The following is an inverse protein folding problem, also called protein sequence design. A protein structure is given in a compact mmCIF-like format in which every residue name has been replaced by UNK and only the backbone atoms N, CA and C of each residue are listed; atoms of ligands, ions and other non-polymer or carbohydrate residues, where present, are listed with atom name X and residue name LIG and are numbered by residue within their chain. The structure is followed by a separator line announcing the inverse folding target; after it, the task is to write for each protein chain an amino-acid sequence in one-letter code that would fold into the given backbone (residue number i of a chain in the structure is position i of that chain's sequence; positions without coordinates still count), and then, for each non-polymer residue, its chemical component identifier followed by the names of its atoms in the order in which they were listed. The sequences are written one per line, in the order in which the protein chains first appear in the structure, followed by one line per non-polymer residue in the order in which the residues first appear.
data_IF_318383734723
#
_entry.id   IF_318383734723
#
_cell.length_a   1.000
_cell.length_b   1.000
_cell.length_c   1.000
_cell.angle_alpha   90.00
_cell.angle_beta   90.00
_cell.angle_gamma   90.00
#
_symmetry.space_group_name_H-M   'P 1'
#
loop_
_entity.id
_entity.type
_entity.pdbx_description
1 polymer ?
#
# COMPACT_ATOMS: atom_id res chain seq x y z
N UNK A 1 -10.57 -7.27 -13.53
CA UNK A 1 -11.57 -7.16 -12.36
C UNK A 1 -12.72 -7.39 -12.32
N UNK A 2 -13.34 -8.41 -12.12
CA UNK A 2 -15.18 -8.60 -11.97
C UNK A 2 -15.84 -8.22 -10.59
N UNK A 3 -17.14 -7.61 -10.37
CA UNK A 3 -17.81 -8.29 -9.49
C UNK A 3 -18.03 -9.29 -8.76
N UNK A 4 -17.43 -10.24 -9.49
CA UNK A 4 -17.13 -11.42 -8.32
C UNK A 4 -16.08 -11.54 -7.70
N UNK A 5 -15.68 -11.07 -8.47
CA UNK A 5 -13.72 -11.05 -7.78
C UNK A 5 -13.68 -10.14 -6.56
N UNK A 6 -14.73 -9.11 -6.59
CA UNK A 6 -14.61 -8.27 -5.01
C UNK A 6 -15.55 -8.94 -3.98
N UNK A 7 -16.22 -10.10 -4.57
CA UNK A 7 -17.02 -10.64 -3.36
C UNK A 7 -16.27 -11.60 -2.85
N UNK A 8 -15.22 -12.19 -3.47
CA UNK A 8 -14.11 -12.96 -3.02
C UNK A 8 -12.72 -12.13 -1.94
N UNK A 9 -12.56 -11.23 -2.10
CA UNK A 9 -11.61 -10.50 -1.76
C UNK A 9 -11.39 -9.88 -0.30
N UNK A 10 -10.19 -10.06 0.36
CA UNK A 10 -9.80 -9.95 1.55
C UNK A 10 -10.11 -7.77 1.45
N UNK A 11 -9.51 -7.46 2.77
CA UNK A 11 -9.28 -5.97 3.27
C UNK A 11 -8.05 -5.17 1.95
N UNK A 12 -8.72 -4.42 1.30
CA UNK A 12 -7.83 -3.25 0.29
C UNK A 12 -7.09 -2.56 1.26
N UNK A 13 -5.95 -2.13 1.23
CA UNK A 13 -4.54 -1.56 1.91
C UNK A 13 -4.13 -0.86 0.67
N UNK A 14 -3.77 0.61 1.08
CA UNK A 14 -2.61 1.15 0.40
C UNK A 14 -1.59 2.22 1.40
N UNK A 15 -0.39 1.91 0.88
CA UNK A 15 0.71 2.93 1.38
C UNK A 15 1.41 4.46 0.52
N UNK A 16 1.41 4.83 0.83
CA UNK A 16 2.15 6.28 0.61
C UNK A 16 3.30 6.25 1.36
N UNK A 17 5.01 5.61 0.92
CA UNK A 17 5.98 5.78 1.58
C UNK A 17 7.24 6.79 0.63
N UNK A 18 7.27 7.44 1.60
CA UNK A 18 8.23 9.09 1.10
C UNK A 18 9.94 8.40 1.01
N UNK A 19 10.73 8.89 -0.04
CA UNK A 19 11.60 9.13 0.27
C UNK A 19 12.76 10.52 -0.03
N UNK A 20 13.48 11.06 0.89
CA UNK A 20 13.80 12.46 0.47
C UNK A 20 14.67 12.20 -0.74
N UNK A 21 15.65 13.67 -1.16
CA UNK A 21 16.03 13.72 -2.70
C UNK A 21 17.12 13.32 -2.48
N UNK A 22 18.08 12.84 -1.15
CA UNK A 22 19.42 12.75 -1.05
C UNK A 22 19.12 11.16 -0.72
N UNK A 23 18.26 10.43 -0.78
CA UNK A 23 17.94 9.21 -0.09
C UNK A 23 17.03 8.43 -1.10
N UNK A 24 17.17 8.24 -2.41
CA UNK A 24 16.30 7.68 -3.29
C UNK A 24 16.28 6.03 -2.69
N UNK A 25 14.71 5.41 -3.27
CA UNK A 25 14.57 4.07 -2.66
C UNK A 25 16.38 3.39 -3.50
N UNK A 26 16.39 2.05 -2.90
CA UNK A 26 17.83 0.90 -3.16
C UNK A 26 16.99 -0.02 -3.40
N UNK A 27 15.90 -0.41 -2.86
CA UNK A 27 15.07 -1.64 -4.02
C UNK A 27 15.17 -2.67 -2.51
N UNK A 28 15.73 -2.38 -1.57
CA UNK A 28 16.29 -3.39 -0.67
C UNK A 28 14.86 -4.03 0.01
N UNK A 29 13.68 -2.90 0.16
CA UNK A 29 12.33 -3.43 0.56
C UNK A 29 12.08 -4.66 -0.65
N UNK A 30 12.33 -4.64 -1.65
CA UNK A 30 11.04 -5.64 -2.77
C UNK A 30 11.37 -6.56 -2.49
N UNK A 31 12.39 -7.59 -1.85
CA UNK A 31 12.76 -8.63 -1.72
C UNK A 31 11.87 -9.18 -0.66
N UNK A 32 11.38 -8.40 0.43
CA UNK A 32 10.31 -8.97 1.11
C UNK A 32 9.41 -8.61 1.09
N UNK A 33 8.77 -7.68 0.68
CA UNK A 33 8.03 -7.26 -0.76
C UNK A 33 7.20 -8.56 -0.92
N UNK A 34 7.98 -9.03 -2.42
CA UNK A 34 7.65 -10.38 -2.93
C UNK A 34 7.36 -12.03 -1.89
N UNK A 35 8.57 -12.12 -0.88
CA UNK A 35 8.00 -12.89 -0.21
C UNK A 35 6.28 -12.81 0.85
N UNK A 36 6.02 -11.58 0.97
CA UNK A 36 4.54 -11.32 1.34
C UNK A 36 3.51 -12.50 0.35
N UNK A 37 4.48 -11.94 -0.68
CA UNK A 37 2.73 -12.57 -2.32
C UNK A 37 3.21 -13.69 -2.65
N UNK A 38 4.53 -14.02 -2.32
CA UNK A 38 4.78 -15.71 -2.39
C UNK A 38 4.23 -16.50 -1.61
N UNK A 39 4.40 -15.69 0.00
CA UNK A 39 3.54 -16.62 1.04
C UNK A 39 1.90 -16.38 1.08
N UNK A 40 1.68 -15.99 -0.14
CA UNK A 40 0.10 -15.54 -0.28
C UNK A 40 -0.59 -14.75 0.87
N UNK A 41 0.26 -14.01 1.91
CA UNK A 41 0.02 -12.89 2.98
C UNK A 41 -1.14 -11.80 2.24
N UNK A 42 -0.44 -11.30 1.21
CA UNK A 42 -0.38 -10.34 0.37
C UNK A 42 -1.21 -10.15 -1.21
N UNK A 43 -1.86 -9.90 -1.64
CA UNK A 43 -1.44 -9.86 -3.40
C UNK A 43 -1.20 -8.46 -3.94
N UNK A 44 -0.64 -7.84 -4.54
CA UNK A 44 -0.38 -6.53 -4.93
C UNK A 44 -1.06 -6.28 -5.88
N UNK A 45 -1.61 -4.95 -5.91
CA UNK A 45 -2.98 -4.61 -7.06
C UNK A 45 -2.51 -3.54 -7.97
N UNK A 46 -1.91 -2.66 -7.29
CA UNK A 46 -0.90 -1.54 -7.71
C UNK A 46 -0.10 -1.03 -7.11
N UNK A 47 1.02 -0.90 -7.60
CA UNK A 47 2.80 0.09 -7.32
C UNK A 47 2.91 0.66 -8.45
N UNK A 48 3.40 1.85 -7.67
CA UNK A 48 3.43 3.45 -8.88
C UNK A 48 4.20 4.24 -7.66
N UNK A 49 4.90 5.13 -8.61
CA UNK A 49 5.70 5.92 -7.91
C UNK A 49 5.43 7.18 -8.63
N UNK A 50 5.25 8.40 -7.66
CA UNK A 50 5.35 9.77 -8.10
C UNK A 50 6.55 10.58 -7.26
N UNK A 51 7.12 11.51 -7.75
CA UNK A 51 7.72 12.59 -7.57
C UNK A 51 7.34 13.53 -7.61
N UNK A 52 7.27 14.82 -6.49
CA UNK A 52 6.70 16.20 -6.15
C UNK A 52 7.85 17.14 -6.90
N UNK A 53 8.19 17.72 -7.29
CA UNK A 53 9.04 18.77 -7.69
C UNK A 53 9.34 19.67 -6.52
N UNK A 54 10.35 20.81 -6.84
CA UNK A 54 10.46 22.04 -5.86
C UNK A 54 9.74 23.03 -6.31
N UNK A 55 8.75 23.05 -7.15
CA UNK A 55 7.62 23.98 -7.60
C UNK A 55 6.35 23.20 -7.25
N UNK A 56 6.19 22.03 -6.85
CA UNK A 56 4.74 21.45 -6.09
C UNK A 56 4.48 20.44 -7.28
N UNK A 57 4.85 20.44 -8.52
CA UNK A 57 4.20 19.47 -9.56
C UNK A 57 4.92 18.42 -9.21
N UNK A 58 3.75 17.77 -9.28
CA UNK A 58 3.79 16.04 -9.01
C UNK A 58 3.34 15.51 -10.77
N UNK A 59 5.01 14.11 -10.56
CA UNK A 59 4.34 13.23 -11.40
C UNK A 59 4.61 11.91 -11.33
N UNK A 60 3.75 10.76 -11.94
CA UNK A 60 3.74 9.29 -12.28
C UNK A 60 5.30 9.42 -12.62
N UNK A 61 5.91 8.20 -11.82
CA UNK A 61 6.88 7.56 -12.49
C UNK A 61 6.84 5.50 -12.59
N UNK A 62 7.40 5.42 -13.64
CA UNK A 62 7.66 3.95 -13.58
C UNK A 62 8.27 3.42 -12.76
N UNK A 63 8.55 2.17 -12.13
CA UNK A 63 9.89 1.61 -10.97
C UNK A 63 11.11 1.97 -11.77
N UNK A 64 10.84 1.85 -13.17
CA UNK A 64 12.23 1.75 -14.13
C UNK A 64 12.63 3.07 -14.22
N UNK A 65 12.00 4.11 -13.68
CA UNK A 65 11.96 5.45 -13.90
C UNK A 65 13.05 5.82 -12.32
N UNK A 66 13.38 5.15 -11.51
CA UNK A 66 13.44 5.24 -10.43
C UNK A 66 14.69 4.58 -10.14
N UNK A 67 15.51 3.51 -11.58
CA UNK A 67 16.66 3.12 -11.66
C UNK A 67 16.77 1.49 -10.54
N UNK A 68 15.63 0.91 -10.77
CA UNK A 68 15.77 -0.22 -9.53
C UNK A 68 15.39 -1.81 -10.73
N UNK A 69 15.63 -1.40 -12.00
CA UNK A 69 15.93 -2.53 -13.50
C UNK A 69 17.02 -3.76 -12.38
N UNK A 70 18.08 -3.03 -11.91
CA UNK A 70 19.34 -4.29 -11.80
C UNK A 70 19.75 -5.38 -11.35
N UNK A 71 18.43 -6.09 -10.89
CA UNK A 71 18.50 -7.11 -9.80
C UNK A 71 17.25 -7.59 -8.99
N UNK A 72 16.50 -6.68 -9.50
CA UNK A 72 15.11 -7.29 -8.81
C UNK A 72 13.57 -7.47 -9.95
N UNK A 73 12.99 -8.51 -10.41
CA UNK A 73 12.36 -9.17 -11.30
C UNK A 73 11.11 -7.91 -10.95
N UNK A 74 11.07 -6.90 -11.49
CA UNK A 74 9.68 -6.10 -11.15
C UNK A 74 8.69 -6.71 -12.11
N UNK A 75 8.86 -7.47 -12.66
CA UNK A 75 7.58 -7.40 -13.96
C UNK A 75 6.22 -8.33 -12.86
N UNK A 76 6.23 -8.77 -11.67
CA UNK A 76 5.33 -9.12 -10.45
C UNK A 76 4.71 -7.95 -10.37
N UNK A 77 5.30 -6.94 -10.42
CA UNK A 77 5.11 -5.58 -10.11
C UNK A 77 4.17 -4.49 -11.17
N UNK A 78 5.06 -5.22 -12.31
CA UNK A 78 4.02 -4.78 -13.56
C UNK A 78 2.92 -4.61 -13.78
N UNK A 79 2.47 -6.28 -13.63
CA UNK A 79 1.36 -6.37 -13.86
C UNK A 79 0.54 -6.25 -13.11
N UNK A 80 0.57 -5.78 -11.97
CA UNK A 80 -0.08 -5.06 -11.01
C UNK A 80 -0.22 -3.78 -11.39
N UNK A 81 0.61 -3.36 -12.26
CA UNK A 81 -0.34 -2.08 -12.64
C UNK A 81 -1.73 -1.73 -13.61
N UNK A 82 -2.41 -2.40 -12.87
CA UNK A 82 -3.64 -2.72 -13.39
C UNK A 82 -4.75 -1.37 -13.83
N UNK A 83 -4.10 -0.01 -13.65
CA UNK A 83 -4.92 0.86 -13.57
C UNK A 83 -5.53 1.29 -12.61
N UNK A 84 -5.63 1.24 -11.42
CA UNK A 84 -6.19 1.18 -10.75
C UNK A 84 -6.29 2.54 -9.73
N UNK A 85 -4.99 3.19 -10.04
CA UNK A 85 -4.81 4.23 -9.77
C UNK A 85 -4.62 5.10 -10.83
N UNK A 86 -5.82 6.15 -10.82
CA UNK A 86 -5.96 7.13 -12.13
C UNK A 86 -4.81 8.58 -11.67
N UNK A 87 -4.74 9.11 -12.73
CA UNK A 87 -4.03 10.41 -12.15
C UNK A 87 -4.49 11.59 -11.14
N UNK A 88 -5.82 11.54 -10.41
CA UNK A 88 -6.38 12.03 -9.16
C UNK A 88 -5.30 11.69 -7.89
N UNK A 89 -5.92 10.19 -8.00
CA UNK A 89 -5.10 9.01 -7.01
C UNK A 89 -3.99 9.42 -6.46
N UNK A 90 -3.10 10.24 -8.02
CA UNK A 90 -1.20 10.03 -7.88
C UNK A 90 -1.57 11.48 -7.21
N UNK A 91 -2.53 12.57 -7.75
CA UNK A 91 -2.01 13.86 -7.54
C UNK A 91 -2.53 14.26 -5.67
N UNK A 92 -3.47 13.01 -5.52
CA UNK A 92 -3.95 13.26 -3.93
C UNK A 92 -2.53 12.73 -3.12
N UNK A 93 -1.97 11.69 -3.59
CA UNK A 93 -0.68 11.41 -3.02
C UNK A 93 0.18 11.91 -3.06
N UNK A 94 0.46 12.57 -4.02
CA UNK A 94 2.02 13.61 -4.00
C UNK A 94 1.36 14.76 -3.57
N UNK A 95 0.42 15.19 -2.99
CA UNK A 95 -0.23 16.41 -2.27
C UNK A 95 0.39 16.34 -1.00
N UNK A 96 0.50 15.32 -0.42
CA UNK A 96 1.18 14.52 0.78
C UNK A 96 2.12 15.09 1.33
N UNK A 97 3.41 14.78 0.07
CA UNK A 97 4.96 14.92 0.16
C UNK A 97 5.58 16.09 0.27
N UNK A 98 6.42 16.12 1.39
CA UNK A 98 7.60 17.39 0.65
C UNK A 98 8.23 17.62 -0.42
N UNK A 99 8.16 18.93 -1.03
CA UNK A 99 8.68 19.04 -2.16
C UNK A 99 10.47 18.40 -2.28
N UNK A 100 10.32 18.11 -3.61
CA UNK A 100 11.30 17.28 -3.90
C UNK A 100 11.99 16.02 -3.64
N UNK A 101 10.82 15.22 -2.67
CA UNK A 101 11.04 14.13 -2.10
C UNK A 101 9.98 12.88 -3.64
N UNK A 102 10.35 11.44 -3.28
CA UNK A 102 9.61 10.87 -4.31
C UNK A 102 8.87 10.08 -3.46
N UNK A 103 7.61 9.70 -4.16
CA UNK A 103 7.40 8.48 -2.85
C UNK A 103 6.82 6.71 -3.88
N UNK A 104 6.70 6.05 -3.31
CA UNK A 104 6.07 4.81 -3.34
C UNK A 104 4.52 4.76 -2.98
N UNK A 105 3.54 4.37 -4.20
CA UNK A 105 2.52 4.08 -3.50
C UNK A 105 1.89 2.88 -4.04
N UNK A 106 1.40 2.35 -2.84
CA UNK A 106 1.57 0.46 -2.65
C UNK A 106 -0.26 0.32 -2.90
N UNK A 107 -1.04 -0.37 -3.33
CA UNK A 107 -2.25 -0.86 -3.35
C UNK A 107 -1.99 -2.38 -3.21
N UNK A 108 -2.43 -3.26 -2.07
CA UNK A 108 -2.54 -4.41 -1.56
C UNK A 108 -3.78 -4.86 -0.91
N UNK A 109 -4.17 -6.31 -1.54
CA UNK A 109 -5.24 -6.88 -0.73
C UNK A 109 -4.47 -7.75 0.21
N UNK A 110 -4.82 -7.70 1.42
CA UNK A 110 -4.97 -8.69 2.70
C UNK A 110 -5.59 -9.76 2.50
N UNK A 111 -5.13 -10.63 1.78
CA UNK A 111 -5.14 -12.15 1.33
C UNK A 111 -5.42 -13.19 2.68
N UNK A 112 -4.39 -12.89 3.97
CA UNK A 112 -5.18 -13.75 4.94
C UNK A 112 -6.37 -13.96 5.71
N UNK A 113 -7.01 -12.60 5.46
CA UNK A 113 -8.17 -12.07 5.82
C UNK A 113 -9.29 -12.10 4.83
N UNK A 114 -9.20 -13.10 3.42
CA UNK A 114 -10.15 -12.82 2.82
C UNK A 114 -11.16 -14.14 3.18
N UNK A 115 -11.04 -15.22 3.93
CA UNK A 115 -12.17 -15.73 4.43
C UNK A 115 -13.13 -15.44 5.38
N UNK A 116 -12.33 -14.46 6.12
CA UNK A 116 -13.56 -14.37 7.68
C UNK A 116 -14.30 -12.68 6.54
N UNK A 117 -13.63 -11.76 6.13
CA UNK A 117 -14.20 -10.88 5.27
C UNK A 117 -15.77 -11.84 4.24
N UNK A 118 -15.14 -12.37 3.56
CA UNK A 118 -15.92 -13.30 2.48
C UNK A 118 -17.10 -13.65 3.35
N UNK A 119 -17.00 -14.18 4.84
CA UNK A 119 -17.85 -15.34 5.33
C UNK A 119 -18.47 -14.16 5.86
N UNK A 120 -18.35 -12.96 6.15
CA UNK A 120 -19.10 -12.00 6.96
C UNK A 120 -20.22 -11.23 5.75
N UNK A 121 -19.28 -11.26 4.76
CA UNK A 121 -20.21 -10.10 3.46
C UNK A 121 -21.56 -10.86 3.07
N UNK A 122 -21.05 -12.35 2.85
CA UNK A 122 -21.88 -13.65 2.56
C UNK A 122 -23.33 -13.61 3.68
N UNK A 123 -23.07 -13.06 4.93
CA UNK A 123 -23.78 -12.93 5.95
C UNK A 123 -24.70 -11.42 5.95
N UNK A 124 -24.59 -10.31 4.77
CA UNK A 124 -24.74 -9.24 4.78
C UNK A 124 -24.25 -8.46 6.14
N UNK A 125 -23.24 -8.78 6.55
CA UNK A 125 -22.58 -8.08 7.08
C UNK A 125 -21.86 -6.64 6.27
N UNK A 126 -21.53 -5.29 6.72
CA UNK A 126 -21.55 -4.28 6.26
C UNK A 126 -19.86 -4.04 6.60
N UNK A 127 -18.76 -3.42 6.18
CA UNK A 127 -17.92 -3.02 6.75
C UNK A 127 -18.43 -1.13 6.81
N UNK A 128 -18.18 -0.96 8.13
CA UNK A 128 -18.48 0.39 8.41
C UNK A 128 -17.50 1.57 8.45
N UNK A 129 -16.41 0.82 8.84
CA UNK A 129 -15.12 1.67 9.48
C UNK A 129 -13.98 0.79 9.09
N UNK A 130 -13.03 1.50 8.87
CA UNK A 130 -11.95 0.74 8.59
C UNK A 130 -10.39 1.92 8.89
N UNK A 131 -9.42 1.46 9.65
CA UNK A 131 -7.69 2.32 9.87
C UNK A 131 -7.03 1.65 10.57
N UNK A 132 -5.77 2.06 11.22
CA UNK A 132 -4.73 1.41 12.00
C UNK A 132 -4.86 2.38 13.19
N UNK A 133 -5.36 1.11 14.39
CA UNK A 133 -4.84 1.40 15.71
C UNK A 133 -3.27 1.87 15.80
N UNK A 134 -3.13 3.30 16.75
CA UNK A 134 -1.59 3.15 17.09
C UNK A 134 -1.44 2.54 17.92
N UNK A 135 -0.09 1.66 18.18
CA UNK A 135 0.71 1.02 19.14
C UNK A 135 0.23 1.49 20.39
N UNK A 136 1.15 2.79 20.16
CA UNK A 136 1.24 3.66 21.52
C UNK A 136 -0.19 3.59 22.47
N UNK A 137 -1.13 3.77 21.40
CA UNK A 137 -2.60 3.68 21.84
C UNK A 137 -3.01 2.77 22.76
N UNK A 138 -2.44 1.64 22.24
CA UNK A 138 -2.73 -0.02 22.41
C UNK A 138 -2.25 0.32 23.77
N UNK A 139 -0.56 0.30 23.81
CA UNK A 139 -0.23 0.33 25.12
C UNK A 139 -0.65 1.21 26.57
N UNK A 140 -1.29 2.10 25.67
CA UNK A 140 -1.95 3.00 27.01
C UNK A 140 -2.95 2.70 27.90
N UNK A 141 -3.70 1.97 26.98
CA UNK A 141 -5.41 1.49 27.29
C UNK A 141 -4.80 0.32 27.84
N UNK A 142 -3.66 -0.62 27.85
CA UNK A 142 -3.28 -2.06 28.24
C UNK A 142 -3.06 -1.26 29.87
N UNK A 143 -1.82 -0.29 30.16
CA UNK A 143 -1.44 0.17 31.36
C UNK A 143 -2.79 0.63 32.41
N UNK A 144 -3.67 0.92 32.01
CA UNK A 144 -4.40 2.04 32.40
C UNK A 144 -5.86 0.57 32.80
N UNK A 145 -5.78 -0.55 32.74
CA UNK A 145 -6.32 -2.20 32.94
C UNK A 145 -5.76 -2.56 34.09
N UNK A 146 -4.42 -2.82 33.89
CA UNK A 146 -3.43 -3.21 34.88
C UNK A 146 -3.10 -2.22 36.65
N UNK A 147 -3.55 -0.63 36.19
CA UNK A 147 -3.64 0.21 37.11
C UNK A 147 -5.03 -0.05 37.94
N UNK A 148 -5.87 -0.45 37.38
CA UNK A 148 -7.30 -0.82 38.34
C UNK A 148 -7.75 -2.27 38.93
N UNK A 149 -6.70 -2.69 38.37
CA UNK A 149 -6.47 -4.09 39.78
C UNK A 149 -5.50 -3.61 40.76
#
# INVERSE_FOLDING_TARGET
MTGHDIEEMGPIDYLVVEFPPDRPPDGSALPLLRDLVERGIIRIMDLTFVRKDEDGFVAGMDISGMGLEGDIDVTLFAEAASGLLGDDDLAEAGSVLEPGCAAAVLVYENTWAAPFAVALRRNGAQLVSYGRIPVQAVLSSLDTLDAKD
#
